data_IF_109797470455
#
_entry.id   IF_109797470455
#
_cell.length_a   1.000
_cell.length_b   1.000
_cell.length_c   1.000
_cell.angle_alpha   90.00
_cell.angle_beta   90.00
_cell.angle_gamma   90.00
#
_symmetry.space_group_name_H-M   'P 1'
#
loop_
_entity.id
_entity.type
_entity.pdbx_description
1 polymer ?
#
# COMPACT_ATOMS: atom_id res chain seq x y z
N UNK A 1 17.45 -14.22 1.91
CA UNK A 1 17.57 -13.13 1.85
C UNK A 1 17.61 -12.59 3.12
N UNK A 2 17.43 -12.86 4.21
CA UNK A 2 17.59 -12.35 5.72
C UNK A 2 18.44 -11.00 5.99
N UNK A 3 18.49 -10.27 5.57
CA UNK A 3 19.77 -9.12 5.66
C UNK A 3 19.91 -8.74 7.16
N UNK A 4 19.61 -8.95 8.22
CA UNK A 4 19.59 -9.44 9.68
C UNK A 4 20.79 -10.75 10.51
N UNK A 5 21.06 -11.68 9.76
CA UNK A 5 21.34 -12.75 10.14
C UNK A 5 22.54 -12.86 9.30
N UNK A 6 23.07 -12.94 8.41
CA UNK A 6 24.28 -12.84 7.61
C UNK A 6 25.69 -11.93 7.87
N UNK A 7 24.86 -10.87 7.52
CA UNK A 7 26.66 -9.72 6.99
C UNK A 7 26.20 -8.32 7.60
N UNK A 8 26.66 -7.85 8.84
CA UNK A 8 26.02 -6.38 8.87
C UNK A 8 27.04 -5.22 7.88
N UNK A 9 27.80 -5.65 7.21
CA UNK A 9 28.32 -4.77 5.82
C UNK A 9 27.40 -4.68 5.16
N UNK A 10 26.78 -5.82 4.70
CA UNK A 10 25.84 -6.17 3.67
C UNK A 10 24.27 -5.00 4.16
N UNK A 11 24.03 -5.67 5.29
CA UNK A 11 22.73 -4.76 5.97
C UNK A 11 22.93 -3.05 6.10
N UNK A 12 24.09 -2.70 6.31
CA UNK A 12 24.55 -1.01 6.32
C UNK A 12 24.62 -0.68 4.80
N UNK A 13 25.20 -1.27 3.82
CA UNK A 13 24.74 -1.13 2.24
C UNK A 13 23.34 -0.49 1.83
N UNK A 14 22.89 -1.87 2.20
CA UNK A 14 21.78 -1.81 1.89
C UNK A 14 20.80 -0.64 2.53
N UNK A 15 20.87 -0.46 3.88
CA UNK A 15 20.48 0.56 4.44
C UNK A 15 20.79 2.17 4.03
N UNK A 16 22.04 2.39 3.56
CA UNK A 16 22.41 3.56 3.29
C UNK A 16 22.13 4.13 1.75
N UNK A 17 22.13 2.74 0.98
CA UNK A 17 21.47 2.81 0.04
C UNK A 17 20.34 3.21 -0.40
N UNK A 18 18.95 2.60 0.42
CA UNK A 18 17.93 3.23 0.36
C UNK A 18 17.29 4.20 1.30
N UNK A 19 18.22 4.92 1.81
CA UNK A 19 18.04 6.36 2.43
C UNK A 19 18.66 7.23 1.33
N UNK A 20 20.03 6.73 0.44
CA UNK A 20 20.26 7.98 -0.40
C UNK A 20 19.56 7.68 -1.83
N UNK A 21 19.09 6.63 -2.15
CA UNK A 21 18.53 6.97 -3.58
C UNK A 21 16.48 7.44 -2.88
N UNK A 22 16.62 7.00 -2.16
CA UNK A 22 14.91 7.61 -1.98
C UNK A 22 15.07 9.17 -2.08
N UNK A 23 13.87 9.58 -2.89
CA UNK A 23 13.19 10.78 -2.87
C UNK A 23 11.44 11.19 -2.42
N UNK A 24 11.77 12.22 -1.33
CA UNK A 24 10.27 12.73 -1.26
C UNK A 24 9.67 13.95 -2.34
N UNK A 25 10.34 14.08 -2.88
CA UNK A 25 9.68 14.90 -4.19
C UNK A 25 9.20 13.68 -4.91
N UNK A 26 7.54 14.33 -5.17
CA UNK A 26 6.44 14.06 -5.39
C UNK A 26 6.98 14.05 -7.36
N UNK A 27 7.49 15.14 -7.60
CA UNK A 27 7.23 15.60 -9.13
C UNK A 27 8.49 14.21 -9.88
N UNK A 28 9.17 13.56 -8.97
CA UNK A 28 10.49 13.08 -9.58
C UNK A 28 9.57 11.47 -9.21
N UNK A 29 8.53 11.21 -9.13
CA UNK A 29 8.05 10.04 -8.67
C UNK A 29 6.32 10.14 -9.94
N UNK A 30 6.18 10.65 -10.12
CA UNK A 30 5.72 10.61 -11.70
C UNK A 30 5.96 10.00 -12.83
N UNK A 31 4.86 9.43 -13.19
CA UNK A 31 5.37 8.98 -15.18
C UNK A 31 3.92 9.40 -15.69
N UNK A 32 4.52 9.78 -16.96
CA UNK A 32 3.06 10.34 -18.02
C UNK A 32 3.16 8.86 -18.57
N UNK A 33 2.03 8.27 -18.89
CA UNK A 33 1.74 7.22 -19.68
C UNK A 33 0.77 7.57 -20.75
N UNK A 34 1.15 7.50 -22.11
CA UNK A 34 0.39 7.80 -23.07
C UNK A 34 -0.89 6.43 -23.26
N UNK A 35 -0.45 5.77 -23.33
CA UNK A 35 -1.56 4.49 -23.82
C UNK A 35 -1.58 3.76 -22.73
N UNK A 36 -2.71 3.43 -21.72
CA UNK A 36 -2.57 2.24 -20.47
C UNK A 36 -2.88 0.83 -21.42
N UNK A 37 -3.18 0.68 -22.51
CA UNK A 37 -3.47 -0.82 -23.11
C UNK A 37 -1.75 -1.07 -24.13
N UNK A 38 -0.80 0.08 -24.06
CA UNK A 38 0.11 -0.69 -24.70
C UNK A 38 1.19 0.60 -24.20
N UNK A 39 1.50 -0.05 -22.68
CA UNK A 39 2.94 0.72 -22.66
C UNK A 39 4.03 0.59 -23.23
N UNK A 40 4.64 1.53 -23.08
CA UNK A 40 5.89 1.65 -23.87
C UNK A 40 6.89 1.08 -23.04
N UNK A 41 7.83 0.56 -23.71
CA UNK A 41 9.26 0.20 -22.73
C UNK A 41 10.06 1.21 -22.31
N UNK A 42 9.82 2.58 -22.39
CA UNK A 42 10.49 3.60 -21.72
C UNK A 42 9.73 3.70 -20.65
N UNK A 43 8.52 3.93 -20.63
CA UNK A 43 7.72 4.21 -19.73
C UNK A 43 7.33 2.76 -18.05
N UNK A 44 7.63 1.52 -19.05
CA UNK A 44 7.69 0.60 -17.93
C UNK A 44 8.86 0.80 -17.30
N UNK A 45 10.07 0.91 -18.06
CA UNK A 45 11.82 0.87 -16.97
C UNK A 45 11.48 2.37 -15.97
N UNK A 46 10.78 3.50 -16.83
CA UNK A 46 10.95 4.33 -15.79
C UNK A 46 10.14 4.06 -14.61
N UNK A 47 8.78 3.39 -14.49
CA UNK A 47 7.91 3.26 -13.34
C UNK A 47 8.82 2.11 -12.94
N UNK A 48 9.31 0.92 -13.42
CA UNK A 48 10.42 0.20 -12.56
C UNK A 48 11.32 0.67 -11.59
N UNK A 49 12.33 1.78 -12.15
CA UNK A 49 13.37 2.54 -11.87
C UNK A 49 13.02 2.86 -10.55
N UNK A 50 11.77 3.67 -10.85
CA UNK A 50 10.86 4.60 -9.59
C UNK A 50 10.69 3.77 -8.70
N UNK A 51 9.97 2.34 -8.80
CA UNK A 51 9.71 1.44 -7.75
C UNK A 51 10.89 1.03 -6.99
N UNK A 52 12.06 0.71 -7.82
CA UNK A 52 13.14 -0.20 -7.07
C UNK A 52 13.92 0.79 -6.07
N UNK A 53 13.29 2.26 -6.22
CA UNK A 53 14.00 2.99 -4.98
C UNK A 53 13.14 3.56 -3.91
N UNK A 54 11.98 3.55 -4.34
CA UNK A 54 10.59 4.21 -3.55
C UNK A 54 9.86 3.09 -3.09
N UNK A 55 9.50 2.54 -4.17
CA UNK A 55 8.31 0.94 -3.34
C UNK A 55 7.56 1.47 -4.19
N UNK A 56 7.01 2.50 -4.51
CA UNK A 56 5.75 3.14 -5.09
C UNK A 56 6.15 4.81 -6.45
N UNK A 57 5.38 4.49 -7.66
CA UNK A 57 5.02 5.33 -8.44
C UNK A 57 4.24 5.47 -9.06
N UNK A 58 3.92 7.04 -9.05
CA UNK A 58 2.89 7.54 -9.05
C UNK A 58 2.68 7.72 -11.15
N UNK A 59 1.75 7.75 -11.62
CA UNK A 59 1.73 8.23 -12.75
C UNK A 59 0.10 8.98 -13.45
N UNK A 60 0.34 9.36 -14.38
CA UNK A 60 -0.69 10.30 -14.75
C UNK A 60 -1.22 9.64 -16.30
N UNK A 61 -2.03 9.35 -16.70
CA UNK A 61 -2.79 8.69 -18.35
C UNK A 61 -2.95 10.69 -19.19
N UNK A 62 -2.24 10.53 -20.46
CA UNK A 62 -2.57 11.33 -21.20
C UNK A 62 -3.77 11.69 -21.79
N UNK A 63 -4.82 10.63 -21.82
CA UNK A 63 -6.11 10.72 -22.04
C UNK A 63 -7.21 10.19 -21.65
N UNK A 64 -7.02 10.54 -20.00
CA UNK A 64 -8.39 9.57 -19.15
C UNK A 64 -9.86 9.92 -19.50
N UNK A 65 -10.48 10.56 -20.61
CA UNK A 65 -11.10 10.83 -21.00
C UNK A 65 -12.04 9.33 -21.78
N UNK A 66 -11.28 8.87 -21.88
CA UNK A 66 -11.69 7.27 -22.87
C UNK A 66 -10.85 5.92 -21.90
N UNK A 67 -10.84 6.19 -20.68
CA UNK A 67 -10.11 4.96 -19.77
C UNK A 67 -11.83 4.11 -18.87
N UNK A 68 -11.62 2.88 -19.52
CA UNK A 68 -12.40 2.26 -19.35
C UNK A 68 -11.61 1.43 -17.86
N UNK A 69 -12.30 0.09 -17.30
CA UNK A 69 -11.97 -0.80 -16.13
C UNK A 69 -10.92 -1.66 -16.69
N UNK A 70 -11.05 -2.29 -17.90
CA UNK A 70 -10.15 -2.70 -18.57
C UNK A 70 -8.73 -2.52 -19.33
N UNK A 71 -9.13 -0.94 -19.28
CA UNK A 71 -7.72 -0.45 -19.53
C UNK A 71 -6.92 -0.57 -18.66
N UNK A 72 -7.44 -0.31 -17.56
CA UNK A 72 -6.10 -0.05 -16.12
C UNK A 72 -6.16 -1.44 -15.31
N UNK A 73 -7.14 -2.92 -15.77
CA UNK A 73 -6.58 -4.05 -15.85
C UNK A 73 -5.19 -4.56 -16.72
N UNK A 74 -5.20 -4.05 -17.59
CA UNK A 74 -3.78 -4.06 -18.90
C UNK A 74 -3.09 -3.15 -18.41
N UNK A 75 -2.57 -1.58 -17.81
CA UNK A 75 -1.74 -1.37 -17.52
C UNK A 75 -1.15 -1.95 -16.03
N UNK A 76 -2.18 -2.83 -15.35
CA UNK A 76 -1.29 -3.14 -14.16
C UNK A 76 -0.69 -4.27 -14.72
N UNK A 77 -1.18 -5.30 -15.73
CA UNK A 77 -0.89 -6.46 -16.28
C UNK A 77 0.99 -5.90 -16.78
N UNK A 78 0.68 -4.62 -17.54
CA UNK A 78 1.82 -4.59 -18.25
C UNK A 78 3.20 -4.04 -17.22
N UNK A 79 2.95 -3.19 -15.78
CA UNK A 79 4.34 -3.71 -15.30
C UNK A 79 4.26 -4.27 -14.21
N UNK A 80 4.03 -5.80 -14.24
CA UNK A 80 4.16 -7.02 -13.81
C UNK A 80 3.28 -7.02 -12.59
N UNK A 81 1.85 -6.87 -12.44
CA UNK A 81 1.09 -7.03 -11.32
C UNK A 81 0.52 -8.32 -12.04
N UNK A 82 0.32 -9.50 -10.98
CA UNK A 82 -0.41 -10.73 -11.21
C UNK A 82 -0.84 -11.36 -10.22
N UNK A 83 -1.27 -12.21 -10.19
CA UNK A 83 -1.76 -13.35 -8.90
C UNK A 83 -2.80 -12.20 -8.03
N UNK A 84 -4.09 -11.52 -9.07
CA UNK A 84 -5.20 -11.07 -8.04
C UNK A 84 -5.95 -11.33 -7.08
N UNK A 85 -5.71 -10.60 -6.05
CA UNK A 85 -6.88 -11.18 -5.07
C UNK A 85 -8.54 -10.72 -5.22
N UNK A 86 -9.09 -11.83 -5.59
CA UNK A 86 -10.47 -11.71 -5.46
C UNK A 86 -10.86 -11.55 -4.09
N UNK A 87 -12.08 -10.35 -3.87
CA UNK A 87 -12.17 -9.86 -2.65
C UNK A 87 -13.92 -9.91 -2.56
N UNK A 88 -14.62 -9.61 -1.47
CA UNK A 88 -15.78 -9.15 -1.70
C UNK A 88 -16.62 -8.03 -2.25
N UNK A 89 -15.69 -7.07 -2.39
CA UNK A 89 -15.57 -5.71 -3.27
C UNK A 89 -14.98 -5.63 -4.64
N UNK A 90 -14.51 -6.53 -5.14
CA UNK A 90 -13.60 -6.26 -6.50
C UNK A 90 -14.97 -7.55 -7.31
N UNK A 91 -14.50 -6.91 -8.59
CA UNK A 91 -15.46 -7.59 -9.66
C UNK A 91 -14.68 -8.82 -10.11
N UNK A 92 -15.26 -9.60 -11.34
CA UNK A 92 -14.95 -10.48 -12.10
C UNK A 92 -13.32 -9.80 -12.45
N UNK A 93 -13.15 -8.55 -12.58
CA UNK A 93 -11.67 -8.34 -12.76
C UNK A 93 -11.08 -8.11 -11.89
N UNK A 94 -11.22 -8.26 -10.54
CA UNK A 94 -10.07 -8.06 -9.34
C UNK A 94 -10.29 -6.58 -8.95
N UNK A 95 -11.06 -5.54 -9.88
CA UNK A 95 -10.95 -4.45 -9.38
C UNK A 95 -12.38 -3.98 -8.54
N UNK A 96 -12.02 -3.39 -7.58
CA UNK A 96 -12.75 -2.58 -6.34
C UNK A 96 -12.62 -1.49 -6.84
N UNK A 97 -14.38 -0.56 -6.84
CA UNK A 97 -14.80 1.07 -6.99
C UNK A 97 -14.88 0.96 -5.64
N UNK A 98 -14.02 2.21 -5.17
CA UNK A 98 -13.63 2.76 -3.65
C UNK A 98 -14.52 4.43 -3.80
N UNK A 99 -15.82 3.86 -3.34
CA UNK A 99 -16.79 5.03 -3.37
C UNK A 99 -17.62 5.30 -2.15
N UNK A 100 -17.93 6.34 -1.82
CA UNK A 100 -18.83 6.51 -0.07
C UNK A 100 -20.03 5.63 -1.03
N UNK A 101 -20.80 6.01 -2.24
CA UNK A 101 -21.78 5.44 -2.56
C UNK A 101 -21.82 3.25 -2.77
N UNK A 102 -20.52 3.21 -2.52
CA UNK A 102 -20.53 1.49 -3.12
C UNK A 102 -20.93 1.01 -2.14
N UNK A 103 -22.31 0.64 -2.40
CA UNK A 103 -23.46 -0.70 -1.43
C UNK A 103 -22.84 -1.96 -1.59
N UNK A 104 -21.89 -2.32 -0.90
CA UNK A 104 -22.63 -3.90 -0.94
C UNK A 104 -23.25 -4.43 0.55
N UNK A 105 -23.86 -4.97 0.24
CA UNK A 105 -24.31 -6.12 1.34
C UNK A 105 -23.42 -5.93 2.92
N UNK A 106 -22.55 -6.32 2.59
CA UNK A 106 -21.52 -6.65 3.53
C UNK A 106 -20.36 -5.00 4.21
N UNK A 107 -20.38 -4.43 3.47
CA UNK A 107 -19.51 -3.09 3.72
C UNK A 107 -19.99 -2.12 4.74
N UNK A 108 -20.48 -1.95 5.14
CA UNK A 108 -21.09 -1.44 6.41
C UNK A 108 -20.27 -0.85 7.60
N UNK A 109 -19.54 -1.63 7.44
CA UNK A 109 -18.40 -1.10 8.58
C UNK A 109 -16.84 -0.66 8.05
N UNK A 110 -16.70 -0.64 6.79
CA UNK A 110 -14.98 -0.53 6.00
C UNK A 110 -14.78 0.92 5.74
N UNK A 111 -13.93 1.57 6.71
CA UNK A 111 -13.79 2.92 6.43
C UNK A 111 -13.03 3.35 4.90
N UNK A 112 -12.70 2.02 4.37
CA UNK A 112 -11.98 2.60 2.69
C UNK A 112 -13.44 2.97 2.35
N UNK A 113 -14.56 2.44 2.46
CA UNK A 113 -15.61 3.03 1.42
C UNK A 113 -16.46 3.99 2.05
N UNK A 114 -15.98 5.19 3.17
CA UNK A 114 -16.57 6.23 3.98
C UNK A 114 -15.88 7.23 3.65
N UNK A 115 -16.18 8.59 4.16
CA UNK A 115 -15.55 9.88 4.23
C UNK A 115 -14.99 9.95 4.88
N UNK A 116 -14.81 9.55 6.13
CA UNK A 116 -13.92 9.33 7.36
C UNK A 116 -12.60 9.35 6.95
N UNK A 117 -11.98 9.97 7.80
CA UNK A 117 -10.11 9.10 7.69
C UNK A 117 -9.90 8.07 7.70
N UNK A 118 -8.34 7.47 7.21
CA UNK A 118 -8.14 6.47 6.67
C UNK A 118 -6.93 6.13 7.33
N UNK A 119 -6.81 5.59 8.96
CA UNK A 119 -5.58 5.56 9.59
C UNK A 119 -4.29 4.90 9.04
N UNK A 120 -3.12 5.29 9.28
CA UNK A 120 -1.61 4.37 8.49
C UNK A 120 -2.20 2.58 8.45
N UNK A 121 -2.24 2.25 7.28
CA UNK A 121 -2.15 0.74 7.19
C UNK A 121 -1.53 0.38 5.87
N UNK A 122 -1.54 -1.10 5.61
CA UNK A 122 -0.73 -1.76 4.80
C UNK A 122 -1.99 -2.69 4.37
N UNK A 123 -2.07 -3.09 2.72
CA UNK A 123 -3.19 -3.93 2.14
C UNK A 123 -3.45 -5.21 2.66
N UNK A 124 -4.28 -6.09 2.91
CA UNK A 124 -4.19 -7.53 3.09
C UNK A 124 -3.65 -7.57 4.45
N UNK A 125 -3.99 -6.68 5.29
CA UNK A 125 -3.27 -7.39 6.87
C UNK A 125 -4.14 -7.87 7.71
N UNK A 126 -5.27 -8.45 7.10
CA UNK A 126 -6.58 -9.09 7.41
C UNK A 126 -6.15 -10.73 6.54
N UNK A 127 -5.35 -10.98 5.73
CA UNK A 127 -5.42 -11.69 5.29
C UNK A 127 -4.37 -13.15 5.69
N UNK A 128 -4.39 -14.07 5.39
CA UNK A 128 -3.53 -15.33 5.97
C UNK A 128 -1.97 -15.34 5.43
N UNK A 129 -1.37 -15.54 5.88
CA UNK A 129 0.20 -15.40 5.67
C UNK A 129 0.78 -15.99 4.01
N UNK A 130 -0.09 -17.29 4.04
CA UNK A 130 -0.01 -17.63 3.27
C UNK A 130 -0.53 -16.82 1.18
N UNK A 131 -1.25 -16.08 1.68
CA UNK A 131 -1.54 -15.03 0.23
C UNK A 131 -1.42 -13.47 0.42
N UNK A 132 0.11 -12.91 0.73
CA UNK A 132 0.10 -11.87 1.27
C UNK A 132 -0.21 -10.96 -0.04
N UNK A 133 -0.56 -9.66 0.00
CA UNK A 133 -0.70 -8.57 -0.75
C UNK A 133 0.76 -8.11 -0.71
N UNK A 134 1.44 -8.10 -2.13
CA UNK A 134 2.99 -7.55 -2.33
C UNK A 134 2.32 -6.36 -3.15
N UNK A 135 1.46 -6.20 -3.91
CA UNK A 135 1.34 -5.22 -4.40
C UNK A 135 0.18 -4.43 -4.79
N UNK A 136 -0.48 -3.41 -5.21
CA UNK A 136 -1.89 -2.83 -5.69
C UNK A 136 -1.36 -1.56 -6.11
N UNK A 137 -2.43 -1.26 -6.82
CA UNK A 137 -2.30 0.05 -7.35
C UNK A 137 -3.81 0.64 -7.00
N UNK A 138 -4.14 2.70 -7.20
CA UNK A 138 -5.10 3.03 -6.97
C UNK A 138 -4.89 3.99 -8.42
N UNK A 139 -6.12 3.81 -9.40
CA UNK A 139 -6.59 4.79 -10.33
C UNK A 139 -8.13 5.81 -9.74
N UNK A 140 -7.88 6.82 -10.40
CA UNK A 140 -8.86 7.99 -9.54
C UNK A 140 -9.24 8.28 -10.72
N UNK A 141 -10.84 7.74 -10.71
CA UNK A 141 -11.96 7.95 -12.22
C UNK A 141 -12.46 9.74 -12.04
N UNK A 142 -12.38 9.95 -10.45
CA UNK A 142 -13.17 11.12 -10.32
C UNK A 142 -12.68 11.54 -9.11
N UNK A 143 -11.83 12.14 -8.10
CA UNK A 143 -11.02 13.51 -7.16
C UNK A 143 -12.44 13.50 -6.03
N UNK A 144 -12.02 13.52 -5.11
CA UNK A 144 -12.85 14.41 -3.98
C UNK A 144 -12.85 16.06 -4.04
N UNK A 145 -13.94 16.53 -3.64
CA UNK A 145 -13.96 17.90 -3.99
C UNK A 145 -12.96 18.76 -2.80
N UNK A 146 -12.85 18.25 -1.86
CA UNK A 146 -11.92 18.67 -0.56
C UNK A 146 -11.31 17.39 0.42
N UNK A 147 -10.44 17.13 0.70
CA UNK A 147 -9.47 16.49 1.11
C UNK A 147 -9.05 14.88 0.35
N UNK A 148 -9.35 14.22 0.75
CA UNK A 148 -8.69 12.69 0.31
C UNK A 148 -7.53 12.72 -0.14
N UNK A 149 -6.68 13.13 0.40
CA UNK A 149 -4.99 13.19 0.39
C UNK A 149 -4.67 11.90 0.73
N UNK A 150 -3.89 11.41 -0.15
CA UNK A 150 -2.90 9.92 0.51
C UNK A 150 -1.91 10.64 1.37
N UNK A 151 -1.07 9.65 2.03
CA UNK A 151 -0.02 9.82 1.81
C UNK A 151 0.17 8.49 2.25
N UNK A 152 1.81 8.26 1.61
CA UNK A 152 2.33 7.43 1.39
C UNK A 152 3.86 6.68 2.57
N UNK A 153 4.21 6.08 3.16
CA UNK A 153 5.61 5.58 3.85
C UNK A 153 5.87 4.43 3.13
N UNK A 154 7.36 4.30 2.65
CA UNK A 154 8.03 3.35 2.61
C UNK A 154 8.60 2.24 3.73
N UNK A 155 7.85 1.60 3.46
CA UNK A 155 8.26 0.34 4.77
C UNK A 155 9.47 -0.06 4.75
N UNK A 156 10.60 -0.19 4.13
CA UNK A 156 11.87 -0.41 4.15
C UNK A 156 12.34 0.67 5.08
N UNK A 157 12.37 1.84 4.82
CA UNK A 157 12.46 3.27 5.48
C UNK A 157 12.08 3.38 6.80
N UNK A 158 10.71 2.81 7.13
CA UNK A 158 10.12 2.60 8.56
C UNK A 158 11.50 1.07 9.48
N UNK A 159 11.41 0.25 8.48
CA UNK A 159 12.17 -1.10 9.25
C UNK A 159 13.03 -0.80 9.27
N UNK A 160 14.05 0.72 8.45
CA UNK A 160 15.86 0.94 9.11
C UNK A 160 15.44 1.64 9.62
N UNK A 161 14.71 2.92 10.15
CA UNK A 161 14.70 3.94 11.30
C UNK A 161 14.28 3.02 12.60
N UNK A 162 13.23 2.01 12.88
CA UNK A 162 12.44 1.32 13.87
C UNK A 162 13.64 0.56 13.92
N UNK A 163 14.48 -0.21 13.09
CA UNK A 163 15.50 -1.33 13.85
C UNK A 163 16.70 -0.76 14.32
N UNK A 164 17.26 0.66 13.85
CA UNK A 164 18.25 1.37 14.48
C UNK A 164 17.88 2.24 15.50
N UNK A 165 16.46 2.71 16.31
CA UNK A 165 15.95 2.92 17.00
C UNK A 165 16.05 1.77 18.32
N UNK A 166 15.40 0.82 18.32
CA UNK A 166 15.04 -0.48 19.12
C UNK A 166 16.05 -1.57 18.66
N UNK A 167 16.63 -2.10 17.62
CA UNK A 167 17.39 -3.23 18.02
C UNK A 167 16.71 -3.91 18.38
N UNK A 168 15.56 -4.56 18.05
CA UNK A 168 14.42 -5.68 18.26
C UNK A 168 13.52 -6.06 17.41
N UNK A 169 13.93 -5.41 16.13
CA UNK A 169 13.46 -5.93 14.71
C UNK A 169 12.80 -7.67 14.77
N UNK A 170 13.58 -8.42 15.26
CA UNK A 170 13.23 -9.90 15.20
C UNK A 170 11.66 -9.75 15.75
N UNK A 171 11.40 -9.27 16.85
CA UNK A 171 10.19 -9.36 17.26
C UNK A 171 8.76 -9.36 16.79
N UNK A 172 9.13 -8.07 16.05
CA UNK A 172 8.00 -7.77 14.78
C UNK A 172 8.23 -8.64 13.41
N UNK A 173 9.22 -9.61 13.65
CA UNK A 173 8.95 -10.24 12.38
C UNK A 173 8.59 -11.96 13.19
N UNK A 174 7.77 -11.87 13.71
CA UNK A 174 7.44 -13.28 14.67
C UNK A 174 6.12 -13.65 13.60
N UNK A 175 5.74 -14.97 13.70
CA UNK A 175 4.94 -14.92 12.38
C UNK A 175 3.22 -14.83 13.27
N UNK A 176 3.63 -14.14 14.65
CA UNK A 176 2.36 -14.61 15.23
C UNK A 176 2.55 -13.40 16.27
N UNK A 177 3.32 -12.38 15.98
CA UNK A 177 3.21 -10.82 16.33
C UNK A 177 1.78 -10.48 17.17
N UNK A 178 0.60 -10.66 15.80
CA UNK A 178 -0.36 -10.33 16.36
C UNK A 178 -1.81 -11.35 16.45
N UNK A 179 -2.33 -11.49 16.41
CA UNK A 179 -3.65 -12.10 15.81
C UNK A 179 -5.22 -11.00 15.81
N UNK A 180 -5.71 -11.30 14.92
CA UNK A 180 -7.00 -10.95 14.46
C UNK A 180 -8.43 -11.83 14.74
N UNK A 181 -9.10 -11.51 15.98
CA UNK A 181 -10.37 -12.52 15.55
C UNK A 181 -11.10 -13.16 14.08
N UNK A 182 -11.65 -14.20 14.27
CA UNK A 182 -13.06 -14.45 13.06
C UNK A 182 -13.57 -13.01 13.25
N UNK A 183 -14.12 -12.75 11.51
CA UNK A 183 -15.54 -12.48 11.52
C UNK A 183 -16.48 -13.31 10.88
N UNK A 184 -17.54 -13.84 11.71
CA UNK A 184 -18.89 -14.25 11.22
C UNK A 184 -19.51 -13.72 10.51
N UNK A 185 -19.47 -12.26 10.33
CA UNK A 185 -20.31 -11.49 9.40
C UNK A 185 -20.04 -11.93 8.21
N UNK A 186 -18.69 -11.56 7.55
CA UNK A 186 -18.17 -11.84 6.70
C UNK A 186 -17.46 -13.01 6.21
N UNK A 187 -18.01 -14.28 7.11
CA UNK A 187 -16.98 -15.58 6.90
C UNK A 187 -15.25 -15.20 6.58
N UNK A 188 -14.90 -14.24 7.46
CA UNK A 188 -13.39 -14.31 7.18
C UNK A 188 -13.10 -15.35 8.98
N UNK A 189 -12.07 -16.05 8.68
CA UNK A 189 -11.22 -16.64 9.43
C UNK A 189 -10.42 -15.59 10.26
N UNK A 190 -9.85 -16.48 11.57
CA UNK A 190 -9.30 -15.82 12.40
C UNK A 190 -7.79 -15.94 11.67
N UNK A 191 -7.03 -14.79 12.43
CA UNK A 191 -5.63 -14.68 12.05
C UNK A 191 -4.11 -14.38 12.55
N UNK A 192 -2.83 -15.14 12.68
CA UNK A 192 -2.41 -13.94 12.89
C UNK A 192 -1.08 -13.90 11.86
N UNK A 193 -0.46 -12.84 12.28
CA UNK A 193 0.63 -12.24 11.30
C UNK A 193 1.31 -11.68 12.14
N UNK A 194 2.97 -11.25 10.85
CA UNK A 194 3.85 -10.85 11.51
C UNK A 194 3.83 -9.01 11.13
N UNK A 195 4.53 -8.09 11.70
CA UNK A 195 4.88 -6.76 10.94
C UNK A 195 5.64 -6.44 9.73
N UNK A 196 6.61 -7.08 10.13
CA UNK A 196 7.77 -7.23 8.88
C UNK A 196 7.88 -8.77 8.61
N UNK A 197 8.17 -9.37 7.14
CA UNK A 197 8.78 -10.19 7.11
C UNK A 197 9.49 -10.28 5.57
N UNK A 198 10.37 -11.38 5.38
CA UNK A 198 11.39 -10.84 4.53
C UNK A 198 10.79 -11.95 3.18
N UNK A 199 10.16 -12.20 2.11
CA UNK A 199 9.50 -12.49 1.15
C UNK A 199 10.33 -12.59 -0.59
N UNK A 200 10.79 -13.84 -0.45
CA UNK A 200 11.65 -13.75 -1.92
C UNK A 200 12.52 -12.40 -1.96
N UNK A 201 13.20 -12.33 -0.51
CA UNK A 201 14.59 -11.34 -0.23
C UNK A 201 14.29 -10.27 0.06
N UNK A 202 12.61 -9.77 -0.63
CA UNK A 202 12.08 -7.79 -0.78
C UNK A 202 11.16 -8.23 0.81
N UNK A 203 11.83 -7.15 1.53
CA UNK A 203 11.17 -6.72 2.32
C UNK A 203 9.59 -6.15 2.37
N UNK A 204 8.72 -6.83 3.09
CA UNK A 204 7.27 -6.51 3.32
C UNK A 204 7.06 -6.40 4.52
N UNK A 205 5.70 -5.49 4.43
CA UNK A 205 5.50 -5.13 5.67
C UNK A 205 3.34 -5.32 5.97
N UNK A 206 3.09 -5.47 7.22
CA UNK A 206 1.92 -5.90 7.69
C UNK A 206 1.05 -4.95 8.48
N UNK A 207 0.88 -3.79 8.53
CA UNK A 207 0.51 -3.46 9.81
C UNK A 207 -0.90 -2.24 9.57
N UNK A 208 -1.49 -2.38 10.83
CA UNK A 208 -2.50 -0.97 10.72
C UNK A 208 -2.53 -0.23 11.93
N UNK A 209 -2.97 0.75 12.50
CA UNK A 209 -2.84 1.74 13.06
C UNK A 209 -4.50 1.69 14.07
N UNK A 210 -5.36 1.06 13.64
CA UNK A 210 -6.31 0.70 13.99
C UNK A 210 -6.24 -0.29 15.07
N UNK A 211 -7.52 0.40 16.21
CA UNK A 211 -7.12 -0.20 17.68
C UNK A 211 -8.31 -1.53 17.99
N UNK A 212 -9.30 -1.10 16.86
CA UNK A 212 -10.34 -2.48 16.60
C UNK A 212 -10.03 -3.93 16.31
N UNK A 213 -10.52 -4.75 16.86
CA UNK A 213 -10.26 -6.12 15.92
C UNK A 213 -8.54 -6.65 15.47
N UNK A 214 -7.48 -6.20 16.34
CA UNK A 214 -6.51 -6.67 16.25
C UNK A 214 -6.05 -6.93 17.36
N UNK A 215 -5.28 -7.59 18.25
CA UNK A 215 -4.55 -8.14 19.83
C UNK A 215 -3.09 -8.32 19.33
N UNK A 216 -2.50 -7.43 19.74
CA UNK A 216 -0.90 -7.55 19.91
C UNK A 216 -0.63 -8.51 20.82
N UNK A 217 0.49 -9.10 20.94
CA UNK A 217 1.18 -9.94 22.06
C UNK A 217 1.74 -9.08 23.01
N UNK A 218 2.00 -9.48 24.04
CA UNK A 218 2.24 -8.68 25.24
C UNK A 218 3.66 -8.02 24.88
N UNK A 219 4.40 -9.05 24.61
CA UNK A 219 5.78 -8.93 24.02
C UNK A 219 6.28 -7.77 23.07
N UNK A 220 5.72 -7.36 22.19
CA UNK A 220 5.71 -5.92 21.52
C UNK A 220 4.73 -5.13 21.35
N UNK A 221 3.88 -5.07 22.49
CA UNK A 221 2.97 -3.48 22.58
C UNK A 221 3.80 -2.31 22.48
N UNK A 222 5.01 -2.19 23.64
CA UNK A 222 5.93 -1.46 23.34
C UNK A 222 6.95 -1.15 21.79
N UNK A 223 7.26 -2.17 21.11
CA UNK A 223 7.47 -1.69 19.91
C UNK A 223 6.64 -1.26 18.84
N UNK A 224 5.18 -1.64 19.10
CA UNK A 224 4.64 -1.68 18.71
C UNK A 224 3.88 0.68 18.36
N UNK A 225 4.50 0.60 19.57
CA UNK A 225 4.10 2.37 20.21
C UNK A 225 5.44 3.20 20.03
N UNK A 226 6.56 2.47 19.60
CA UNK A 226 7.80 2.76 19.22
C UNK A 226 7.77 2.85 17.58
N UNK A 227 6.84 1.65 16.86
CA UNK A 227 6.83 2.12 15.80
C UNK A 227 5.98 2.86 14.73
N UNK A 228 4.66 3.42 15.75
CA UNK A 228 3.93 4.73 15.38
C UNK A 228 4.77 5.80 15.55
N UNK A 229 5.49 5.96 16.95
CA UNK A 229 6.35 7.27 17.03
C UNK A 229 7.29 7.32 15.98
N UNK A 230 7.97 6.32 15.38
CA UNK A 230 8.81 6.00 14.28
C UNK A 230 8.07 6.77 12.93
N UNK A 231 7.07 6.36 12.52
CA UNK A 231 6.31 6.55 11.33
C UNK A 231 5.96 8.38 11.39
N UNK A 232 5.65 9.02 12.59
CA UNK A 232 5.43 10.32 13.23
C UNK A 232 7.09 11.21 12.81
N UNK A 233 8.10 10.93 13.39
CA UNK A 233 9.64 11.25 13.51
C UNK A 233 9.74 11.27 11.40
N UNK A 234 8.90 10.12 10.80
CA UNK A 234 9.84 9.88 9.75
C UNK A 234 9.20 11.01 8.70
N UNK A 235 8.27 11.98 9.11
CA UNK A 235 6.98 12.75 8.36
C UNK A 235 7.97 13.36 7.16
N UNK A 236 9.46 13.47 7.24
CA UNK A 236 10.16 13.98 5.89
C UNK A 236 9.97 13.12 5.04
N UNK A 237 9.71 12.03 5.50
CA UNK A 237 9.74 11.02 4.20
C UNK A 237 8.61 10.26 3.85
N UNK A 238 7.49 11.27 4.27
CA UNK A 238 5.90 10.73 3.50
C UNK A 238 5.32 11.65 2.48
N UNK A 239 5.60 10.97 1.35
CA UNK A 239 4.75 11.40 0.50
C UNK A 239 3.32 11.77 0.26
N UNK A 240 2.97 13.06 -0.12
CA UNK A 240 1.43 13.71 0.46
C UNK A 240 0.93 13.56 -1.41
N UNK A 241 -0.35 12.82 -1.36
CA UNK A 241 -0.70 13.28 -2.80
C UNK A 241 -2.03 13.49 -2.79
N UNK A 242 -3.15 14.21 -3.65
CA UNK A 242 -4.20 14.00 -3.87
C UNK A 242 -4.44 13.81 -5.36
N UNK A 243 -4.72 12.85 -5.83
CA UNK A 243 -4.56 12.18 -6.98
C UNK A 243 -5.91 12.79 -7.69
N UNK A 244 -5.70 13.26 -8.54
CA UNK A 244 -6.06 13.99 -10.09
C UNK A 244 -6.90 13.00 -10.80
N UNK A 245 -7.93 13.03 -11.44
CA UNK A 245 -8.81 12.32 -12.29
C UNK A 245 -7.60 11.94 -13.47
N UNK A 246 -7.59 10.71 -13.84
CA UNK A 246 -6.38 10.24 -14.92
C UNK A 246 -4.88 9.98 -14.06
N UNK A 247 -5.04 10.17 -12.64
CA UNK A 247 -3.66 9.96 -12.20
C UNK A 247 -3.99 8.35 -11.28
N UNK A 248 -2.86 7.94 -10.98
CA UNK A 248 -2.61 6.75 -10.44
C UNK A 248 -1.60 6.91 -9.54
N UNK A 249 -1.30 5.82 -8.62
CA UNK A 249 -0.05 4.96 -8.25
C UNK A 249 0.02 3.73 -8.10
N UNK A 250 1.15 2.77 -8.78
CA UNK A 250 1.42 1.67 -7.95
C UNK A 250 2.51 1.53 -6.88
N UNK A 251 2.55 0.96 -5.81
CA UNK A 251 3.11 0.49 -5.02
C UNK A 251 3.27 -1.44 -4.47
N UNK A 252 4.48 -1.40 -4.17
CA UNK A 252 4.97 -2.90 -3.57
C UNK A 252 4.41 -2.65 -2.10
N UNK A 253 3.28 -2.52 -1.94
CA UNK A 253 2.57 -2.65 -0.80
C UNK A 253 2.79 -1.78 0.53
N UNK A 254 3.46 -0.46 0.93
CA UNK A 254 3.83 0.79 1.28
C UNK A 254 2.57 1.09 2.11
N UNK A 255 3.36 1.63 2.94
CA UNK A 255 2.30 2.32 4.60
C UNK A 255 1.61 3.36 4.03
N UNK A 256 0.11 3.22 4.21
CA UNK A 256 -0.48 4.09 3.62
C UNK A 256 -1.61 4.54 4.36
N UNK A 257 -1.90 6.09 4.58
CA UNK A 257 -3.15 6.28 5.21
C UNK A 257 -3.89 7.33 3.98
N UNK A 258 -5.28 8.35 4.38
CA UNK A 258 -6.14 8.79 3.62
C UNK A 258 -6.87 9.77 4.34
N UNK A 259 -6.52 11.16 4.08
CA UNK A 259 -7.13 12.05 5.41
C UNK A 259 -8.74 11.72 4.78
N UNK A 260 -9.52 12.38 6.08
CA UNK A 260 -11.39 12.35 5.21
C UNK A 260 -11.62 13.21 4.18
N UNK A 261 -12.39 12.99 3.38
CA UNK A 261 -12.66 14.14 2.10
C UNK A 261 -14.12 14.28 2.61
N UNK A 262 -14.74 16.05 1.67
CA UNK A 262 -16.02 15.87 1.32
C UNK A 262 -16.61 15.47 0.17
N UNK A 263 -17.83 15.28 0.02
CA UNK A 263 -18.18 15.20 -1.51
C UNK A 263 -19.87 16.37 -1.64
N UNK A 264 -19.82 16.27 -3.15
CA UNK A 264 -21.05 16.67 -3.17
C UNK A 264 -21.93 15.62 -4.29
N UNK A 265 -23.20 16.18 -4.62
CA UNK A 265 -24.01 15.74 -5.31
C UNK A 265 -23.52 15.10 -7.20
N UNK A 266 -22.53 16.60 -7.30
CA UNK A 266 -21.96 16.83 -8.33
C UNK A 266 -20.76 16.05 -8.51
N UNK A 267 -19.70 16.01 -7.41
CA UNK A 267 -18.47 15.70 -7.21
C UNK A 267 -18.65 14.52 -6.26
N UNK A 268 -18.84 12.99 -6.62
CA UNK A 268 -18.60 12.25 -6.10
C UNK A 268 -16.99 11.46 -6.29
N UNK A 269 -16.44 10.94 -5.10
CA UNK A 269 -15.06 10.25 -5.44
C UNK A 269 -15.13 8.74 -6.05
N UNK A 270 -14.40 8.72 -6.81
CA UNK A 270 -14.06 7.25 -7.31
C UNK A 270 -12.54 6.62 -7.95
N UNK A 271 -11.94 5.75 -6.86
CA UNK A 271 -11.08 4.88 -7.00
C UNK A 271 -11.38 3.62 -7.63
N UNK A 272 -10.58 3.26 -8.77
CA UNK A 272 -10.24 2.19 -8.84
C UNK A 272 -9.03 1.11 -8.11
N UNK A 273 -9.44 0.00 -7.56
CA UNK A 273 -8.21 -0.54 -6.57
C UNK A 273 -7.96 -1.77 -7.03
N UNK A 274 -6.68 -2.37 -7.17
CA UNK A 274 -6.33 -4.00 -7.53
C UNK A 274 -5.42 -4.14 -6.62
N UNK A 275 -5.40 -5.31 -6.26
CA UNK A 275 -4.04 -5.89 -5.27
C UNK A 275 -3.70 -7.33 -5.77
N UNK A 276 -2.43 -7.41 -5.68
CA UNK A 276 -1.84 -8.66 -6.35
C UNK A 276 -0.82 -9.21 -5.28
N UNK A 277 -0.96 -10.82 -5.77
CA UNK A 277 0.00 -11.21 -4.88
C UNK A 277 2.00 -11.31 -4.82
N UNK A 278 1.80 -10.48 -6.14
CA UNK A 278 2.87 -9.60 -6.74
C UNK A 278 3.74 -8.71 -6.42
N UNK A 279 4.87 -8.56 -6.15
CA UNK A 279 5.77 -6.91 -6.85
C UNK A 279 5.92 -6.85 -7.77
N UNK A 280 5.70 -5.70 -8.40
CA UNK A 280 6.33 -4.91 -9.23
C UNK A 280 7.73 -5.03 -9.00
N UNK A 281 8.16 -5.33 -10.66
CA UNK A 281 9.82 -5.44 -10.69
C UNK A 281 10.18 -5.69 -12.21
#
# INVERSE_FOLDING_TARGET
MDIITQNKTLYNQWCNSKIMNFTDNLNDLFVEIADPTRLSKAERERIISIISQNNLCFFELQKPAYVEKNHIRLLADSVGMYNYESCNTSDDSYISEISNDTKHDVVGEYIPYTNKALNWHTDGYYNSIRTPILSWMLYCMNPAEEGGINKFLDHELLYIYFNKESGRIKELMDKSAYYIPKNEAIGRADEHGYIFNFINDKLHMRFTMRTKNIIWKDEIKDLVEILKNTIEKLRKYQIECKLQKGQGVFTNNVLHMRTSFHETNKHKRLLLRMRAGRRIE
#
